data_IF_033210875076
#
_entry.id   IF_033210875076
#
_cell.length_a   1.000
_cell.length_b   1.000
_cell.length_c   1.000
_cell.angle_alpha   90.00
_cell.angle_beta   90.00
_cell.angle_gamma   90.00
#
_symmetry.space_group_name_H-M   'P 1'
#
loop_
_entity.id
_entity.type
_entity.pdbx_description
1 polymer ?
#
# COMPACT_ATOMS: atom_id res chain seq x y z
N UNK A 1 5.19 3.77 29.76
CA UNK A 1 3.77 4.61 29.72
C UNK A 1 3.20 3.39 30.64
N UNK A 2 2.37 4.18 31.76
CA UNK A 2 1.33 3.54 32.27
C UNK A 2 0.30 3.40 31.68
N UNK A 3 -0.45 3.02 30.68
CA UNK A 3 -0.89 2.33 29.65
C UNK A 3 -2.13 1.80 30.94
N UNK A 4 -3.91 2.48 30.83
CA UNK A 4 -4.84 1.97 31.40
C UNK A 4 -5.86 1.45 30.23
N UNK A 5 -6.54 0.43 30.58
CA UNK A 5 -8.05 0.43 29.74
C UNK A 5 -9.38 0.85 30.54
N UNK A 6 -9.80 1.55 29.86
CA UNK A 6 -11.21 2.36 30.50
C UNK A 6 -12.10 1.11 29.93
N UNK A 7 -12.66 0.43 31.20
CA UNK A 7 -14.08 -0.47 31.23
C UNK A 7 -15.03 0.60 31.36
N UNK A 8 -15.81 0.72 30.84
CA UNK A 8 -17.38 1.51 30.69
C UNK A 8 -18.18 0.62 30.94
N UNK A 9 -19.33 0.49 31.95
CA UNK A 9 -20.26 -0.38 32.18
C UNK A 9 -21.67 0.58 32.57
N UNK A 10 -22.87 0.31 32.17
CA UNK A 10 -23.80 0.98 32.28
C UNK A 10 -23.83 2.64 33.73
N UNK A 11 -23.24 1.92 34.69
CA UNK A 11 -23.60 2.09 35.79
C UNK A 11 -22.13 2.50 36.53
N UNK A 12 -21.17 2.51 36.03
CA UNK A 12 -19.91 2.44 36.66
C UNK A 12 -18.39 2.84 35.22
N UNK A 13 -17.29 3.07 35.66
CA UNK A 13 -16.39 3.59 34.68
C UNK A 13 -14.86 3.23 35.62
N UNK A 14 -14.32 2.25 35.46
CA UNK A 14 -13.16 2.56 36.06
C UNK A 14 -12.14 1.64 34.70
N UNK A 15 -10.82 2.33 35.48
CA UNK A 15 -9.53 2.18 34.81
C UNK A 15 -8.94 0.28 35.11
N UNK A 16 -8.34 -0.41 34.06
CA UNK A 16 -7.49 -1.39 34.49
C UNK A 16 -6.22 -1.67 34.50
N UNK A 17 -5.83 -1.78 35.17
CA UNK A 17 -4.18 -1.36 35.13
C UNK A 17 -3.68 -2.96 34.62
N UNK A 18 -2.99 -2.49 33.10
CA UNK A 18 -2.35 -4.10 32.76
C UNK A 18 -1.53 -4.90 33.42
N UNK A 19 -2.14 -6.41 33.32
CA UNK A 19 -1.79 -7.36 33.98
C UNK A 19 0.36 -7.46 33.40
N UNK A 20 0.98 -8.25 34.22
CA UNK A 20 2.35 -8.45 34.11
C UNK A 20 2.65 -8.00 33.41
N UNK A 21 2.04 -9.55 32.32
CA UNK A 21 1.77 -9.85 31.10
C UNK A 21 1.92 -9.34 30.13
N UNK A 22 1.01 -8.22 30.11
CA UNK A 22 0.32 -7.36 29.40
C UNK A 22 1.36 -5.75 29.31
N UNK A 23 2.04 -5.76 30.77
CA UNK A 23 3.11 -4.61 30.73
C UNK A 23 4.40 -5.20 30.15
N UNK A 24 4.77 -6.24 30.10
CA UNK A 24 5.78 -7.16 29.30
C UNK A 24 5.84 -7.05 28.33
N UNK A 25 4.47 -7.19 27.60
CA UNK A 25 4.20 -7.52 25.59
C UNK A 25 4.20 -5.88 25.20
N UNK A 26 4.36 -4.95 26.32
CA UNK A 26 4.25 -3.64 25.64
C UNK A 26 5.25 -2.62 26.60
N UNK A 27 5.91 -3.59 26.78
CA UNK A 27 7.42 -2.49 27.65
C UNK A 27 8.51 -2.64 26.17
N UNK A 28 8.30 -1.88 25.49
CA UNK A 28 9.23 -1.00 24.72
C UNK A 28 10.90 -0.49 24.96
N UNK A 29 11.00 -1.05 26.10
CA UNK A 29 12.25 -1.23 26.58
C UNK A 29 13.17 -2.25 26.12
N UNK A 30 14.37 -1.92 25.71
CA UNK A 30 14.88 -3.27 25.58
C UNK A 30 16.31 -2.99 25.88
N UNK A 31 16.84 -3.59 26.67
CA UNK A 31 18.45 -3.10 27.77
C UNK A 31 19.11 -3.11 26.72
N UNK A 32 19.10 -4.13 25.70
CA UNK A 32 20.57 -3.62 24.70
C UNK A 32 19.89 -2.80 23.66
N UNK A 33 19.31 -2.08 23.65
CA UNK A 33 18.36 -1.52 22.61
C UNK A 33 18.40 -1.72 20.94
N UNK A 34 18.53 -1.66 20.08
CA UNK A 34 18.38 -1.96 18.26
C UNK A 34 18.73 -3.61 18.54
N UNK A 35 19.78 -3.66 18.55
CA UNK A 35 20.41 -5.53 19.03
C UNK A 35 19.17 -6.47 19.95
N UNK A 36 18.89 -6.22 21.06
CA UNK A 36 18.08 -7.06 21.64
C UNK A 36 16.55 -7.02 21.04
N UNK A 37 15.71 -6.34 20.20
CA UNK A 37 15.29 -6.02 19.12
C UNK A 37 15.26 -7.21 18.08
N UNK A 38 16.47 -6.51 17.51
CA UNK A 38 16.55 -8.05 16.54
C UNK A 38 16.80 -9.15 16.92
N UNK A 39 17.61 -9.45 17.84
CA UNK A 39 17.47 -10.72 18.48
C UNK A 39 16.27 -11.83 18.93
N UNK A 40 15.27 -10.78 19.25
CA UNK A 40 14.14 -11.26 19.18
C UNK A 40 13.29 -11.18 18.21
N UNK A 41 13.58 -10.18 16.93
CA UNK A 41 12.83 -10.53 15.94
C UNK A 41 12.75 -11.04 14.98
N UNK A 42 14.34 -11.46 14.72
CA UNK A 42 14.75 -12.68 13.82
C UNK A 42 14.05 -13.84 13.69
N UNK A 43 14.43 -14.41 14.69
CA UNK A 43 13.64 -16.04 14.89
C UNK A 43 12.32 -16.02 14.64
N UNK A 44 11.33 -15.14 15.06
CA UNK A 44 9.84 -15.13 14.47
C UNK A 44 9.54 -15.03 13.14
N UNK A 45 10.74 -14.01 12.42
CA UNK A 45 10.09 -13.93 11.04
C UNK A 45 10.85 -14.90 10.10
N UNK A 46 11.28 -15.79 10.83
CA UNK A 46 12.01 -17.08 10.09
C UNK A 46 11.16 -18.00 10.26
N UNK A 47 10.26 -18.14 11.28
CA UNK A 47 9.19 -18.87 11.76
C UNK A 47 8.01 -18.20 11.18
N UNK A 48 8.21 -16.97 10.83
CA UNK A 48 6.56 -16.84 10.01
C UNK A 48 7.03 -17.00 8.49
N UNK A 49 8.05 -17.04 7.85
CA UNK A 49 8.84 -17.33 6.88
C UNK A 49 8.54 -18.64 6.06
N UNK A 50 8.47 -19.39 7.31
CA UNK A 50 8.16 -21.37 7.29
C UNK A 50 6.54 -21.18 7.05
N UNK A 51 6.10 -20.79 7.98
CA UNK A 51 4.39 -20.87 8.05
C UNK A 51 3.68 -19.80 7.01
N UNK A 52 4.54 -19.55 6.26
CA UNK A 52 3.55 -18.70 4.81
C UNK A 52 3.48 -19.77 3.60
N UNK A 53 2.55 -19.99 3.05
CA UNK A 53 2.56 -20.55 1.78
C UNK A 53 3.24 -20.49 0.66
N UNK A 54 3.48 -21.22 -0.36
CA UNK A 54 4.68 -20.84 -1.11
C UNK A 54 4.40 -19.54 -2.44
N UNK A 55 2.81 -19.17 -1.98
CA UNK A 55 2.06 -18.03 -2.72
C UNK A 55 2.26 -16.94 -1.27
N UNK A 56 2.49 -17.14 -0.28
CA UNK A 56 2.56 -16.52 0.84
C UNK A 56 3.50 -14.86 0.64
N UNK A 57 3.00 -14.28 1.54
CA UNK A 57 3.52 -12.62 1.58
C UNK A 57 3.39 -12.39 2.82
N UNK A 58 4.58 -11.21 3.49
CA UNK A 58 4.53 -10.76 4.60
C UNK A 58 4.37 -9.27 4.59
N UNK A 59 3.55 -8.66 5.39
CA UNK A 59 4.02 -7.42 5.72
C UNK A 59 4.34 -6.66 6.97
N UNK A 60 5.57 -5.97 7.18
CA UNK A 60 6.22 -5.62 8.33
C UNK A 60 6.22 -4.50 8.31
N UNK A 61 5.21 -3.95 9.50
CA UNK A 61 4.72 -2.73 9.76
C UNK A 61 6.03 -2.38 10.77
N UNK A 62 6.46 -1.28 10.42
CA UNK A 62 7.99 -0.43 11.53
C UNK A 62 8.18 0.89 11.25
N UNK A 63 8.39 1.12 12.31
CA UNK A 63 8.99 2.67 12.74
C UNK A 63 10.21 2.88 11.88
N UNK A 64 10.80 4.17 11.87
CA UNK A 64 12.05 4.90 10.96
C UNK A 64 13.32 4.42 12.52
N UNK A 65 13.20 4.18 13.45
CA UNK A 65 14.19 3.79 14.24
C UNK A 65 14.91 2.33 14.16
N UNK A 66 13.82 1.52 13.91
CA UNK A 66 14.60 -0.08 13.39
C UNK A 66 14.56 -0.12 11.61
N UNK A 67 13.62 0.31 11.08
CA UNK A 67 13.41 -0.32 10.51
C UNK A 67 14.22 -0.64 9.47
N UNK A 68 15.33 0.39 9.09
CA UNK A 68 16.56 0.10 8.12
C UNK A 68 17.41 -1.26 8.68
N UNK A 69 17.10 -1.73 9.88
CA UNK A 69 17.80 -3.11 10.27
C UNK A 69 17.18 -3.86 10.18
N UNK A 70 15.61 -3.62 10.45
CA UNK A 70 14.70 -4.84 9.97
C UNK A 70 14.47 -5.39 8.61
N UNK A 71 15.05 -4.37 7.55
CA UNK A 71 14.76 -4.45 6.23
C UNK A 71 16.34 -5.75 5.97
N UNK A 72 17.53 -5.64 6.57
CA UNK A 72 18.79 -6.05 6.18
C UNK A 72 18.02 -7.11 6.76
N UNK A 73 17.85 -7.90 7.66
CA UNK A 73 17.19 -9.08 8.62
C UNK A 73 16.29 -9.52 7.49
N UNK A 74 15.26 -9.06 6.84
CA UNK A 74 14.46 -9.26 5.83
C UNK A 74 14.81 -9.93 4.60
N UNK A 75 15.65 -9.32 4.43
CA UNK A 75 16.69 -9.77 3.05
C UNK A 75 17.34 -10.83 2.78
N UNK A 76 17.92 -10.80 4.23
CA UNK A 76 18.54 -12.04 4.46
C UNK A 76 17.75 -13.52 4.94
N UNK A 77 16.69 -13.26 5.82
CA UNK A 77 15.91 -14.13 5.76
C UNK A 77 14.69 -14.59 4.15
N UNK A 78 14.28 -13.92 3.53
CA UNK A 78 13.22 -13.80 2.48
C UNK A 78 13.91 -13.77 1.04
N UNK A 79 15.31 -13.60 0.96
CA UNK A 79 15.72 -13.14 -0.25
C UNK A 79 15.74 -11.44 -0.66
N UNK A 80 16.53 -10.42 -0.74
CA UNK A 80 16.53 -9.44 -1.57
C UNK A 80 15.76 -9.65 -2.67
N UNK A 81 15.77 -10.57 -3.39
CA UNK A 81 14.74 -10.85 -4.86
C UNK A 81 13.16 -10.58 -4.71
N UNK A 82 13.13 -11.08 -3.77
CA UNK A 82 11.89 -11.30 -2.83
C UNK A 82 10.86 -9.82 -2.12
N UNK A 83 12.18 -8.91 -2.28
CA UNK A 83 11.35 -7.53 -1.85
C UNK A 83 10.43 -6.85 -2.43
N UNK A 84 9.87 -6.11 -2.55
CA UNK A 84 8.51 -6.38 -3.49
C UNK A 84 8.12 -4.54 -3.52
N UNK A 85 7.73 -3.79 -1.92
CA UNK A 85 7.85 -2.51 -2.06
C UNK A 85 8.06 -2.27 -0.02
N UNK A 86 8.15 -1.11 -0.05
CA UNK A 86 8.64 0.11 0.74
C UNK A 86 7.40 0.78 0.71
N UNK A 87 5.84 0.59 1.51
CA UNK A 87 5.04 1.09 1.30
C UNK A 87 5.03 2.20 2.61
N UNK A 88 5.01 3.69 2.46
CA UNK A 88 5.33 4.84 3.65
C UNK A 88 3.34 4.80 4.14
N UNK A 89 3.38 4.62 5.17
CA UNK A 89 2.17 5.07 5.68
C UNK A 89 2.57 6.41 6.32
N UNK A 90 1.46 7.28 5.74
CA UNK A 90 1.40 8.79 6.19
C UNK A 90 0.56 8.56 7.38
N UNK A 91 0.91 9.31 8.36
CA UNK A 91 0.40 9.48 9.71
C UNK A 91 -0.66 10.75 9.92
N UNK A 92 -0.87 11.14 8.61
CA UNK A 92 -1.58 12.49 9.18
C UNK A 92 -0.79 14.29 9.32
N UNK A 93 -1.33 14.99 10.05
CA UNK A 93 -0.71 16.35 10.03
C UNK A 93 0.39 16.23 11.03
N UNK A 94 1.18 17.07 10.48
CA UNK A 94 2.36 17.52 11.58
C UNK A 94 1.86 18.59 12.54
N UNK A 95 1.49 18.53 14.08
CA UNK A 95 1.48 19.69 14.72
C UNK A 95 1.91 19.50 16.14
N UNK A 96 2.25 21.05 16.46
CA UNK A 96 2.24 21.36 17.86
C UNK A 96 4.42 21.27 17.74
N UNK A 97 4.75 20.95 19.29
CA UNK A 97 5.89 20.96 19.19
C UNK A 97 7.26 20.12 18.04
N UNK A 98 6.60 19.44 17.18
CA UNK A 98 7.00 18.52 16.18
C UNK A 98 7.17 19.02 14.85
N UNK A 99 6.47 20.34 14.71
CA UNK A 99 6.55 21.31 13.13
C UNK A 99 7.76 22.21 13.61
N UNK A 100 8.28 22.67 14.84
CA UNK A 100 9.15 23.28 15.07
C UNK A 100 10.22 22.63 15.75
N UNK A 101 11.06 22.53 14.71
CA UNK A 101 11.85 21.69 15.03
C UNK A 101 13.53 22.12 14.28
N UNK A 102 14.87 21.64 14.13
CA UNK A 102 15.94 21.77 13.05
C UNK A 102 16.07 20.39 12.54
N UNK A 103 15.02 19.93 12.24
CA UNK A 103 14.91 18.69 11.27
C UNK A 103 13.12 18.49 11.17
N UNK A 104 13.58 17.93 9.56
CA UNK A 104 12.02 17.24 9.08
C UNK A 104 11.31 16.72 9.84
N UNK A 105 9.88 16.50 9.93
CA UNK A 105 8.96 15.90 10.93
C UNK A 105 9.08 14.87 10.35
N UNK A 106 9.34 14.09 11.23
CA UNK A 106 8.63 12.37 10.64
C UNK A 106 7.43 11.98 10.93
N UNK A 107 6.69 11.60 9.93
CA UNK A 107 5.29 11.61 9.80
C UNK A 107 4.69 10.69 9.32
N UNK A 108 5.89 9.50 8.88
CA UNK A 108 5.36 8.46 8.16
C UNK A 108 6.17 6.88 8.81
N UNK A 109 5.35 5.61 8.63
CA UNK A 109 5.68 4.58 9.09
C UNK A 109 6.16 4.03 8.08
N UNK A 110 6.90 3.46 7.52
CA UNK A 110 6.93 1.50 6.88
C UNK A 110 6.55 0.98 6.85
N UNK A 111 6.25 0.07 5.83
CA UNK A 111 5.43 -1.51 5.25
C UNK A 111 6.62 -1.95 4.77
N UNK A 112 7.41 -3.14 5.03
CA UNK A 112 7.72 -3.59 4.32
C UNK A 112 7.20 -4.74 3.58
N UNK A 113 7.18 -4.79 2.27
CA UNK A 113 6.39 -5.50 1.86
C UNK A 113 7.74 -7.52 1.17
N UNK A 114 7.27 -8.42 1.44
CA UNK A 114 8.03 -9.27 0.91
C UNK A 114 7.04 -10.61 0.74
N UNK A 115 7.72 -11.04 -0.37
CA UNK A 115 6.50 -12.41 -0.83
C UNK A 115 7.85 -13.72 -0.21
N UNK A 116 7.16 -14.70 -0.27
CA UNK A 116 8.14 -16.14 -0.11
C UNK A 116 8.60 -16.36 -1.22
N UNK A 117 8.30 -16.40 -2.26
CA UNK A 117 9.07 -16.81 -3.79
C UNK A 117 8.61 -15.57 -5.02
N UNK A 118 8.57 -15.93 -6.13
CA UNK A 118 8.67 -15.16 -7.13
C UNK A 118 7.22 -15.88 -7.53
N UNK A 119 6.36 -16.82 -7.27
CA UNK A 119 4.75 -17.36 -7.57
C UNK A 119 4.26 -16.63 -6.72
N UNK A 120 3.73 -15.44 -6.22
CA UNK A 120 2.65 -14.81 -5.00
C UNK A 120 2.04 -14.41 -5.70
N UNK A 121 0.81 -14.03 -4.78
CA UNK A 121 -0.79 -13.53 -5.22
C UNK A 121 -0.80 -12.55 -4.69
N UNK A 122 -0.83 -11.84 -5.91
CA UNK A 122 -0.88 -9.76 -5.62
C UNK A 122 -2.43 -9.70 -6.76
N UNK A 123 -2.67 -8.14 -5.73
CA UNK A 123 -4.21 -7.93 -6.30
C UNK A 123 -4.00 -6.70 -6.68
N UNK A 124 -3.91 -6.42 -7.41
CA UNK A 124 -3.97 -4.57 -7.81
C UNK A 124 -5.26 -3.82 -7.06
N UNK A 125 -4.65 -2.81 -6.33
CA UNK A 125 -6.30 -2.24 -4.98
C UNK A 125 -6.28 -0.97 -6.42
N UNK A 126 -7.23 -0.44 -6.34
CA UNK A 126 -7.52 0.63 -7.02
C UNK A 126 -8.83 1.64 -6.30
N UNK A 127 -7.98 2.98 -6.13
CA UNK A 127 -8.83 4.01 -5.85
C UNK A 127 -9.73 4.72 -6.85
N UNK A 128 -11.22 4.89 -6.19
CA UNK A 128 -12.07 5.68 -7.39
C UNK A 128 -11.38 6.75 -7.98
N UNK A 129 -11.76 6.85 -9.50
CA UNK A 129 -11.51 8.62 -9.83
C UNK A 129 -12.52 9.63 -9.06
N UNK A 130 -11.87 10.56 -9.06
CA UNK A 130 -12.27 11.89 -8.12
C UNK A 130 -13.75 12.37 -9.40
N UNK A 131 -14.17 12.74 -9.07
CA UNK A 131 -15.84 13.34 -9.86
C UNK A 131 -15.10 15.07 -10.83
N UNK A 132 -13.86 15.21 -9.85
CA UNK A 132 -13.27 16.30 -10.80
C UNK A 132 -12.51 15.98 -12.06
N UNK A 133 -12.21 14.71 -11.86
CA UNK A 133 -11.28 14.18 -12.72
C UNK A 133 -11.75 13.54 -13.74
N UNK A 134 -12.77 12.66 -13.19
CA UNK A 134 -13.61 12.52 -14.29
C UNK A 134 -14.41 13.37 -15.25
N UNK A 135 -15.31 14.52 -14.78
CA UNK A 135 -15.40 15.51 -15.08
C UNK A 135 -14.34 16.38 -16.30
N UNK A 136 -12.89 16.45 -16.19
CA UNK A 136 -12.03 16.62 -16.96
C UNK A 136 -11.60 15.60 -18.10
N UNK A 137 -11.71 14.53 -17.61
CA UNK A 137 -10.95 13.48 -18.60
C UNK A 137 -12.19 12.52 -19.52
N UNK A 138 -13.05 12.25 -18.97
CA UNK A 138 -14.16 11.35 -19.55
C UNK A 138 -15.35 12.28 -20.25
N UNK A 139 -15.08 13.30 -21.06
CA UNK A 139 -15.58 14.21 -21.96
C UNK A 139 -16.67 13.66 -23.03
N UNK A 140 -16.14 12.78 -23.35
CA UNK A 140 -16.90 12.40 -24.96
C UNK A 140 -18.04 10.82 -24.45
N UNK A 141 -18.72 11.11 -25.46
CA UNK A 141 -19.76 10.20 -25.64
C UNK A 141 -20.56 9.93 -26.78
N UNK A 142 -20.46 8.48 -27.22
CA UNK A 142 -20.74 8.17 -28.39
C UNK A 142 -22.08 7.91 -28.71
N UNK A 143 -22.84 7.70 -27.26
CA UNK A 143 -24.26 7.45 -27.00
C UNK A 143 -24.85 6.34 -27.37
N UNK A 144 -23.72 5.39 -27.04
CA UNK A 144 -23.92 3.72 -27.43
C UNK A 144 -23.83 2.60 -26.05
N UNK A 145 -24.59 3.46 -25.24
CA UNK A 145 -25.14 2.72 -23.78
C UNK A 145 -23.77 2.38 -23.02
N UNK A 146 -22.57 2.52 -23.29
CA UNK A 146 -21.60 2.70 -22.70
C UNK A 146 -21.23 3.36 -22.06
N UNK A 147 -21.79 4.85 -22.13
CA UNK A 147 -21.27 5.88 -21.12
C UNK A 147 -20.11 7.05 -21.74
N UNK A 148 -19.62 7.75 -20.76
CA UNK A 148 -18.36 8.59 -20.95
C UNK A 148 -17.30 7.91 -21.39
N UNK A 149 -16.31 8.30 -22.14
CA UNK A 149 -14.66 8.17 -22.51
C UNK A 149 -14.25 8.96 -22.44
N UNK A 150 -12.83 8.51 -22.13
CA UNK A 150 -11.49 9.31 -22.35
C UNK A 150 -11.07 8.53 -23.58
N UNK A 151 -9.91 9.57 -24.48
CA UNK A 151 -9.38 8.53 -25.65
C UNK A 151 -7.51 9.14 -24.96
N UNK A 152 -7.35 7.89 -25.89
CA UNK A 152 -5.54 7.57 -25.72
C UNK A 152 -4.77 7.36 -27.49
N UNK A 153 -3.63 7.22 -27.20
CA UNK A 153 -3.14 7.10 -28.38
C UNK A 153 -2.92 5.76 -28.33
N UNK A 154 -3.03 4.88 -29.93
CA UNK A 154 -3.06 3.85 -29.80
C UNK A 154 -1.81 2.78 -29.16
N UNK A 155 -0.83 3.83 -28.90
CA UNK A 155 1.27 3.21 -28.45
C UNK A 155 1.69 2.38 -29.47
N UNK A 156 2.21 1.30 -28.50
CA UNK A 156 2.85 0.04 -29.00
C UNK A 156 1.90 -1.45 -29.23
N UNK A 157 0.67 -1.18 -29.44
CA UNK A 157 -0.03 -1.78 -29.71
C UNK A 157 0.06 -3.12 -30.98
N UNK A 158 -0.36 -4.05 -30.98
CA UNK A 158 -0.10 -4.94 -31.71
C UNK A 158 -1.48 -4.69 -32.98
N UNK A 159 -1.01 -5.05 -33.87
CA UNK A 159 -1.73 -4.63 -34.89
C UNK A 159 -3.47 -5.87 -35.25
N UNK A 160 -3.26 -7.14 -34.25
CA UNK A 160 -4.23 -8.05 -33.59
C UNK A 160 -5.12 -7.11 -33.29
N UNK A 161 -4.65 -6.95 -31.82
CA UNK A 161 -5.21 -6.24 -30.92
C UNK A 161 -5.55 -4.43 -31.52
N UNK A 162 -5.49 -3.72 -32.36
CA UNK A 162 -6.10 -3.38 -32.78
C UNK A 162 -7.38 -3.18 -34.15
N UNK A 163 -7.43 -4.57 -34.46
CA UNK A 163 -8.53 -5.22 -35.30
C UNK A 163 -9.52 -5.44 -34.30
N UNK A 164 -9.08 -6.23 -33.34
CA UNK A 164 -10.74 -6.40 -32.24
C UNK A 164 -10.64 -5.14 -31.54
N UNK A 165 -9.72 -4.11 -31.29
CA UNK A 165 -10.39 -2.91 -30.71
C UNK A 165 -11.64 -1.91 -31.78
N UNK A 166 -11.15 -2.38 -32.79
CA UNK A 166 -11.36 -2.07 -34.10
C UNK A 166 -13.21 -2.17 -34.26
N UNK A 167 -13.27 -3.52 -34.24
CA UNK A 167 -14.30 -4.57 -34.26
C UNK A 167 -15.66 -3.77 -32.95
N UNK A 168 -14.88 -3.61 -32.26
CA UNK A 168 -15.46 -3.11 -30.99
C UNK A 168 -15.67 -1.64 -31.14
N UNK A 169 -15.37 -1.23 -32.17
CA UNK A 169 -15.59 0.70 -32.39
C UNK A 169 -15.11 1.15 -31.14
N UNK A 170 -13.99 0.80 -31.12
CA UNK A 170 -12.97 1.68 -29.64
C UNK A 170 -12.23 2.46 -30.36
N UNK A 171 -12.26 2.08 -31.63
CA UNK A 171 -10.90 3.34 -32.69
C UNK A 171 -11.93 4.09 -33.46
N UNK A 172 -11.09 5.36 -33.51
CA UNK A 172 -11.36 6.53 -34.42
C UNK A 172 -10.41 7.12 -34.84
N UNK A 173 -10.54 7.98 -35.67
CA UNK A 173 -9.48 8.76 -36.54
C UNK A 173 -9.74 10.30 -36.21
N UNK A 174 -9.08 10.56 -35.36
CA UNK A 174 -9.19 12.37 -35.01
C UNK A 174 -9.34 13.24 -36.66
N UNK A 175 -9.77 14.47 -36.20
CA UNK A 175 -9.71 15.73 -37.73
C UNK A 175 -8.51 15.69 -38.29
N UNK A 176 -7.45 15.43 -37.80
CA UNK A 176 -5.97 15.39 -37.78
C UNK A 176 -5.56 13.98 -38.79
N UNK A 177 -6.22 13.40 -38.70
CA UNK A 177 -5.56 11.70 -39.34
C UNK A 177 -5.06 10.72 -38.41
N UNK A 178 -5.36 11.33 -36.44
CA UNK A 178 -4.30 10.27 -36.09
C UNK A 178 -5.59 9.12 -35.35
N UNK A 179 -5.00 8.03 -35.05
CA UNK A 179 -5.96 6.81 -34.86
C UNK A 179 -6.15 7.16 -33.21
N UNK A 180 -6.81 6.50 -32.45
CA UNK A 180 -6.77 6.76 -30.98
C UNK A 180 -7.94 5.76 -30.44
N UNK A 181 -7.57 5.55 -29.10
CA UNK A 181 -8.52 4.20 -28.71
C UNK A 181 -9.07 5.02 -27.27
N UNK A 182 -10.69 4.41 -27.34
CA UNK A 182 -11.32 4.96 -26.51
C UNK A 182 -11.28 4.01 -25.05
N UNK A 183 -11.45 4.74 -23.55
CA UNK A 183 -11.78 3.90 -23.07
C UNK A 183 -13.10 4.19 -21.68
N UNK A 184 -13.81 3.93 -21.78
CA UNK A 184 -15.00 3.89 -21.10
C UNK A 184 -15.28 4.10 -19.47
N UNK A 185 -15.63 4.99 -19.06
CA UNK A 185 -15.88 5.25 -17.91
C UNK A 185 -15.87 3.64 -17.02
N UNK A 186 -17.36 3.20 -17.34
CA UNK A 186 -17.82 2.16 -17.07
C UNK A 186 -16.70 0.77 -17.03
N UNK A 187 -16.00 0.87 -17.77
CA UNK A 187 -14.63 -0.35 -17.61
C UNK A 187 -14.11 -0.05 -16.92
N UNK A 188 -13.47 1.07 -16.45
CA UNK A 188 -12.43 1.62 -15.96
C UNK A 188 -12.51 1.53 -13.87
N UNK A 189 -11.17 0.59 -13.68
CA UNK A 189 -11.32 0.05 -12.37
C UNK A 189 -10.43 1.49 -11.20
N UNK A 190 -10.51 2.80 -11.73
CA UNK A 190 -9.79 3.71 -11.25
C UNK A 190 -7.83 3.91 -11.27
N UNK A 191 -7.32 4.80 -10.01
CA UNK A 191 -6.10 5.21 -10.10
C UNK A 191 -5.32 3.44 -9.64
N UNK A 192 -4.52 3.17 -9.83
CA UNK A 192 -3.79 1.84 -9.22
C UNK A 192 -3.25 2.07 -7.96
N UNK A 193 -3.14 2.29 -6.81
CA UNK A 193 -2.50 2.65 -5.09
C UNK A 193 -0.84 2.50 -5.85
N UNK A 194 -0.25 3.30 -5.53
CA UNK A 194 1.04 3.23 -5.39
C UNK A 194 1.41 3.13 -3.93
N UNK A 195 2.99 3.31 -3.55
CA UNK A 195 3.38 3.00 -2.69
C UNK A 195 3.72 3.98 -1.38
N UNK A 196 3.23 5.13 -1.71
CA UNK A 196 3.06 6.48 -0.90
C UNK A 196 1.76 7.30 -0.80
#
# INVERSE_FOLDING_TARGET
ADYRTPITLPNASFSQRPTVIEQFAYADTWEEGTISYLKMIYPRLMLMKEMLSEKGSIYVHIDWHIGAYVKVVLDEIFGKENFRNEIIWKRGTVKGAKAVGNQFARNHDMILYYSKGNDYVYHTQYLPYSEEYIKQRYTKNDNDGRGPYTDQAIGTRSEESLVEMAKDNRIFITSTGKRRVKYYLSEAKGIAMDDS
#
